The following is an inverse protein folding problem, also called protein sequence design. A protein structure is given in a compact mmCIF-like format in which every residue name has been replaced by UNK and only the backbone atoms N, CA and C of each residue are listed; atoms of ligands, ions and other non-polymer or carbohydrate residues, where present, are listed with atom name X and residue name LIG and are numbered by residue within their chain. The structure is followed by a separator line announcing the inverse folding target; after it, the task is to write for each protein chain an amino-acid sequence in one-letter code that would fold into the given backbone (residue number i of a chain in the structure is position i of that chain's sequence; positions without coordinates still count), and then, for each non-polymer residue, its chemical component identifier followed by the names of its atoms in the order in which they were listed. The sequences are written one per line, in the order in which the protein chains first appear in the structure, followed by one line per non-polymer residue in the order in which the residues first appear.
data_IF_804865422543
#
_entry.id   IF_804865422543
#
_cell.length_a   1.000
_cell.length_b   1.000
_cell.length_c   1.000
_cell.angle_alpha   90.00
_cell.angle_beta   90.00
_cell.angle_gamma   90.00
#
_symmetry.space_group_name_H-M   'P 1'
#
loop_
_entity.id
_entity.type
_entity.pdbx_description
1 polymer ?
#
# COMPACT_ATOMS: atom_id res chain seq x y z
N UNK A 1 3.16 9.95 5.24
CA UNK A 1 3.58 9.01 3.55
C UNK A 1 2.02 8.67 3.28
N UNK A 2 1.14 8.16 4.21
CA UNK A 2 -0.43 8.17 3.63
C UNK A 2 -1.18 9.37 3.11
N UNK A 3 -0.68 10.54 4.13
CA UNK A 3 -1.45 11.54 3.83
C UNK A 3 -0.95 12.21 2.24
N UNK A 4 0.57 11.76 2.16
CA UNK A 4 1.17 12.48 0.86
C UNK A 4 0.13 11.37 -0.26
N UNK A 5 -0.05 10.09 -0.41
CA UNK A 5 -0.39 9.72 -1.61
C UNK A 5 -1.77 9.58 -1.37
N UNK A 6 -2.79 10.00 -0.42
CA UNK A 6 -4.24 9.72 -0.48
C UNK A 6 -4.51 10.63 -1.81
N UNK A 7 -4.62 12.17 -1.72
CA UNK A 7 -4.60 13.08 -2.72
C UNK A 7 -4.44 12.82 -3.91
N UNK A 8 -3.61 11.65 -4.31
CA UNK A 8 -3.51 10.68 -5.51
C UNK A 8 -4.31 9.69 -5.98
N UNK A 9 -4.85 9.29 -5.23
CA UNK A 9 -6.08 7.91 -5.09
C UNK A 9 -7.08 8.17 -5.91
N UNK A 10 -7.70 7.50 -6.22
CA UNK A 10 -9.58 6.93 -6.61
C UNK A 10 -9.80 6.60 -5.14
N UNK A 11 -11.12 6.60 -5.26
CA UNK A 11 -11.88 5.75 -3.89
C UNK A 11 -11.66 4.48 -4.51
N UNK A 12 -11.43 3.41 -3.47
CA UNK A 12 -11.37 2.11 -3.34
C UNK A 12 -9.83 1.84 -4.39
N UNK A 13 -9.00 2.70 -4.49
CA UNK A 13 -7.50 2.67 -4.82
C UNK A 13 -7.21 1.26 -3.92
N UNK A 14 -6.50 0.20 -4.87
CA UNK A 14 -5.26 -0.29 -4.08
C UNK A 14 -4.06 0.38 -4.05
N UNK A 15 -3.71 -0.02 -2.88
CA UNK A 15 -1.67 0.28 -2.89
C UNK A 15 -1.04 -0.55 -2.59
N UNK A 16 -0.20 -1.13 -3.07
CA UNK A 16 0.65 -2.23 -3.10
C UNK A 16 1.85 -1.78 -2.73
N UNK A 17 2.81 -2.91 -1.76
CA UNK A 17 3.90 -2.11 -1.09
C UNK A 17 4.68 -3.57 -1.23
N UNK A 18 5.73 -3.45 -1.35
CA UNK A 18 6.82 -4.54 -0.97
C UNK A 18 7.96 -4.25 -0.69
N UNK A 19 8.73 -5.26 0.89
CA UNK A 19 10.08 -5.33 0.98
C UNK A 19 10.58 -6.57 1.42
N UNK A 20 11.50 -6.53 1.16
CA UNK A 20 12.44 -7.57 2.23
C UNK A 20 13.17 -7.80 3.45
N UNK A 21 12.86 -6.56 3.95
CA UNK A 21 13.43 -5.75 5.50
C UNK A 21 12.39 -6.09 6.54
N UNK A 22 12.16 -7.25 7.25
CA UNK A 22 11.44 -7.31 8.11
C UNK A 22 10.84 -5.68 9.20
N UNK A 23 11.90 -5.32 9.92
CA UNK A 23 11.57 -4.43 10.70
C UNK A 23 10.92 -3.27 10.00
N UNK A 24 11.01 -2.91 8.71
CA UNK A 24 10.46 -2.05 7.98
C UNK A 24 9.01 -2.51 7.13
N UNK A 25 8.69 -3.68 6.94
CA UNK A 25 7.69 -3.95 7.04
C UNK A 25 6.36 -3.70 7.75
N UNK A 26 7.06 -4.15 9.06
CA UNK A 26 5.81 -3.38 10.45
C UNK A 26 6.40 -2.34 10.79
N UNK A 27 7.03 -1.66 10.64
CA UNK A 27 6.73 0.26 10.40
C UNK A 27 6.09 0.55 9.58
N UNK A 28 5.75 -0.48 8.02
CA UNK A 28 4.66 -0.08 7.22
C UNK A 28 2.98 -0.47 7.35
N UNK A 29 2.80 -1.53 8.06
CA UNK A 29 1.87 -1.86 8.86
C UNK A 29 1.18 -1.34 9.79
N UNK A 30 2.17 -0.46 10.65
CA UNK A 30 1.71 0.49 11.60
C UNK A 30 1.42 1.77 10.81
N UNK A 31 2.20 2.56 9.99
CA UNK A 31 1.74 3.69 9.52
C UNK A 31 0.81 3.66 9.02
N UNK A 32 0.25 2.24 8.05
CA UNK A 32 -0.70 2.84 7.37
C UNK A 32 -2.11 2.17 8.51
N UNK A 33 -1.64 1.30 9.39
CA UNK A 33 -2.75 0.96 9.92
C UNK A 33 -3.21 1.97 10.96
N UNK A 34 -2.64 3.64 11.05
CA UNK A 34 -3.20 4.19 11.41
C UNK A 34 -3.64 5.48 11.35
N UNK A 35 -3.89 4.99 9.59
CA UNK A 35 -4.19 6.28 9.06
C UNK A 35 -5.73 5.72 8.88
N UNK A 36 -6.95 6.54 9.07
CA UNK A 36 -8.31 6.30 8.87
C UNK A 36 -8.80 5.98 7.83
N UNK A 37 -7.98 6.72 6.54
CA UNK A 37 -8.70 6.50 5.01
C UNK A 37 -8.20 5.06 4.42
N UNK A 38 -6.78 4.76 5.33
CA UNK A 38 -6.55 3.02 4.76
C UNK A 38 -7.06 1.82 5.35
N UNK A 39 -7.64 0.66 4.57
CA UNK A 39 -7.83 -0.31 5.28
C UNK A 39 -6.94 -1.56 4.68
N UNK A 40 -6.49 -2.36 5.47
CA UNK A 40 -5.39 -3.76 5.50
C UNK A 40 -6.62 -4.86 4.73
N UNK A 41 -6.24 -5.09 3.77
CA UNK A 41 -7.06 -6.01 3.09
C UNK A 41 -6.79 -7.57 2.96
N UNK A 42 -5.65 -7.74 3.74
CA UNK A 42 -5.12 -9.16 3.98
C UNK A 42 -5.37 -9.55 5.72
N UNK A 43 -5.72 -10.49 5.52
CA UNK A 43 -5.85 -11.23 7.04
C UNK A 43 -4.43 -11.09 8.02
N UNK A 44 -4.77 -11.61 9.27
CA UNK A 44 -3.42 -11.35 9.94
C UNK A 44 -2.52 -12.60 9.89
N UNK A 45 -1.13 -12.09 9.80
CA UNK A 45 -1.17 -10.52 9.95
C UNK A 45 -0.61 -9.75 9.64
N UNK A 46 -1.64 -9.61 8.31
CA UNK A 46 -1.73 -7.92 7.48
C UNK A 46 -0.64 -7.70 6.59
N UNK A 47 -0.23 -9.09 6.07
CA UNK A 47 0.87 -9.20 5.22
C UNK A 47 1.06 -10.85 4.13
N UNK A 48 1.50 -10.77 3.23
CA UNK A 48 1.77 -12.16 2.89
C UNK A 48 3.40 -12.32 2.26
N UNK A 49 3.33 -13.36 2.35
CA UNK A 49 5.09 -13.84 1.81
C UNK A 49 4.87 -14.25 0.24
N UNK A 50 3.64 -14.89 -0.03
CA UNK A 50 3.59 -14.71 -1.71
C UNK A 50 3.08 -13.31 -2.38
N UNK A 51 4.27 -13.61 -3.94
CA UNK A 51 3.92 -12.34 -4.43
C UNK A 51 2.64 -12.36 -4.95
N UNK A 52 2.05 -11.82 -5.15
CA UNK A 52 0.33 -11.33 -5.44
C UNK A 52 0.50 -11.73 -7.39
N UNK A 53 -0.50 -12.38 -7.71
CA UNK A 53 -0.63 -13.09 -9.43
C UNK A 53 -0.76 -11.78 -9.67
N UNK A 54 0.08 -11.27 -11.12
CA UNK A 54 -0.61 -10.36 -11.88
C UNK A 54 0.98 -8.87 -11.76
N UNK A 55 1.02 -9.04 -10.88
CA UNK A 55 2.14 -7.71 -10.36
C UNK A 55 3.84 -8.61 -11.28
N UNK A 56 4.44 -7.64 -12.02
CA UNK A 56 5.51 -8.09 -12.58
C UNK A 56 6.86 -7.86 -11.55
N UNK A 57 7.15 -9.34 -11.16
CA UNK A 57 8.35 -9.40 -10.80
C UNK A 57 9.25 -8.20 -10.77
N UNK A 58 10.06 -7.45 -10.08
CA UNK A 58 11.06 -6.64 -9.91
C UNK A 58 12.21 -6.98 -9.90
N UNK A 59 13.58 -6.72 -10.62
CA UNK A 59 14.76 -7.39 -10.48
C UNK A 59 15.62 -7.62 -9.13
N UNK A 60 15.00 -6.90 -7.92
CA UNK A 60 15.65 -6.71 -6.70
C UNK A 60 15.33 -7.99 -6.11
N UNK A 61 13.54 -8.61 -6.43
CA UNK A 61 13.03 -9.69 -6.27
C UNK A 61 13.31 -11.18 -6.17
N UNK A 62 13.64 -10.62 -7.38
CA UNK A 62 14.87 -12.36 -7.90
C UNK A 62 16.28 -12.20 -7.03
N UNK A 63 16.77 -11.23 -7.22
CA UNK A 63 18.20 -11.10 -6.54
C UNK A 63 18.05 -11.35 -5.29
N UNK A 64 17.07 -10.90 -4.31
CA UNK A 64 17.15 -11.00 -3.03
C UNK A 64 16.79 -12.77 -2.51
N UNK A 65 15.53 -12.98 -3.30
CA UNK A 65 15.21 -14.56 -3.45
C UNK A 65 16.60 -15.42 -3.65
N UNK A 66 17.28 -15.07 -4.73
CA UNK A 66 18.53 -15.96 -5.07
C UNK A 66 19.48 -15.55 -3.87
N UNK A 67 19.81 -14.98 -3.75
CA UNK A 67 21.24 -14.52 -2.89
C UNK A 67 20.55 -15.04 -1.28
N UNK A 68 19.46 -14.38 -1.14
CA UNK A 68 19.05 -14.72 0.67
C UNK A 68 18.63 -15.90 1.12
N UNK A 69 17.37 -15.96 0.37
CA UNK A 69 16.76 -16.76 0.57
C UNK A 69 15.19 -16.47 0.84
N UNK A 70 15.60 -15.00 1.16
CA UNK A 70 13.90 -14.81 1.87
C UNK A 70 12.94 -14.01 0.83
N UNK A 71 11.99 -14.57 1.19
CA UNK A 71 10.77 -13.66 0.37
C UNK A 71 10.63 -12.37 0.71
N UNK A 72 9.96 -11.37 0.48
CA UNK A 72 9.32 -10.22 0.45
C UNK A 72 8.31 -10.17 1.16
N UNK A 73 8.34 -9.03 2.41
CA UNK A 73 6.55 -9.11 2.47
C UNK A 73 5.59 -8.36 1.46
N UNK A 74 5.15 -8.61 1.25
CA UNK A 74 3.65 -7.96 0.54
C UNK A 74 2.49 -7.52 1.35
N UNK A 75 2.34 -6.42 1.70
CA UNK A 75 1.53 -5.35 1.93
C UNK A 75 0.15 -4.68 0.98
N UNK A 76 -1.15 -4.83 1.20
CA UNK A 76 -2.16 -4.60 0.17
C UNK A 76 -2.96 -3.84 1.22
N UNK A 77 -3.38 -2.24 0.99
CA UNK A 77 -4.03 -1.79 1.65
C UNK A 77 -5.14 -0.86 0.63
N UNK A 78 -6.76 -0.91 0.84
CA UNK A 78 -7.47 0.15 0.23
C UNK A 78 -7.70 1.31 0.62
N UNK A 79 -8.00 2.01 -0.17
CA UNK A 79 -8.32 3.59 -0.19
C UNK A 79 -9.45 4.00 0.06
N UNK A 80 -10.36 4.38 1.15
CA UNK A 80 -11.42 4.62 1.97
C UNK A 80 -11.58 6.29 1.46
N UNK A 81 -11.55 7.01 1.49
CA UNK A 81 -11.13 8.14 1.46
C UNK A 81 -12.30 8.76 2.76
N UNK A 82 -12.32 9.82 3.73
CA UNK A 82 -13.32 10.41 4.64
C UNK A 82 -13.89 11.33 3.72
N UNK A 83 -15.27 11.65 4.26
CA UNK A 83 -16.31 12.18 3.67
C UNK A 83 -15.53 13.75 3.49
N UNK A 84 -14.56 14.61 4.38
CA UNK A 84 -13.56 15.84 4.43
C UNK A 84 -12.87 15.71 2.66
N UNK A 85 -11.89 15.09 2.48
CA UNK A 85 -11.28 14.63 1.73
C UNK A 85 -11.96 14.26 0.20
N UNK A 86 -12.94 13.26 0.12
CA UNK A 86 -13.95 13.36 -1.00
C UNK A 86 -14.36 14.12 -1.18
N UNK A 87 -14.94 15.26 -0.41
CA UNK A 87 -15.64 16.43 -0.89
C UNK A 87 -14.16 17.36 -1.35
N UNK A 88 -12.99 17.25 -0.66
CA UNK A 88 -11.61 18.15 -1.08
C UNK A 88 -11.23 17.64 -2.23
N UNK A 89 -11.32 16.49 -2.47
CA UNK A 89 -10.97 15.78 -4.08
C UNK A 89 -12.00 16.09 -5.21
N UNK A 90 -13.63 16.32 -4.74
CA UNK A 90 -14.18 16.89 -5.82
C UNK A 90 -13.85 18.48 -6.21
N UNK A 91 -13.85 19.53 -5.23
CA UNK A 91 -13.44 20.61 -5.30
C UNK A 91 -12.15 20.97 -6.28
N UNK A 92 -11.39 20.14 -5.54
CA UNK A 92 -9.99 19.83 -6.84
C UNK A 92 -10.03 19.87 -8.12
N UNK A 93 -10.80 18.73 -8.58
CA UNK A 93 -11.36 18.08 -9.92
C UNK A 93 -12.16 19.30 -10.52
N UNK A 94 -13.16 20.14 -9.90
CA UNK A 94 -14.03 21.19 -10.32
C UNK A 94 -13.25 22.16 -10.83
N UNK A 95 -12.24 22.52 -10.42
CA UNK A 95 -11.21 23.86 -10.24
C UNK A 95 -10.71 23.45 -11.88
N UNK A 96 -10.20 22.28 -12.01
CA UNK A 96 -9.29 22.02 -13.25
C UNK A 96 -10.39 21.51 -14.45
N UNK A 97 -11.71 21.48 -14.66
CA UNK A 97 -12.23 21.34 -15.70
C UNK A 97 -12.51 22.81 -16.54
#
# INVERSE_FOLDING_TARGET
FPDRVSGLLRPEALVELATDHGPYARQMLRVFGQAVDFRNILPRPGFRRERPAGAPGTRFEQLTRAEKGRAAYYLRFQFHPTEAAEKELADTRAAHK
#
